data_IF_911359629256
#
_entry.id   IF_911359629256
#
_cell.length_a   1.000
_cell.length_b   1.000
_cell.length_c   1.000
_cell.angle_alpha   90.00
_cell.angle_beta   90.00
_cell.angle_gamma   90.00
#
_symmetry.space_group_name_H-M   'P 1'
#
loop_
_entity.id
_entity.type
_entity.pdbx_description
1 polymer ?
#
# COMPACT_ATOMS: atom_id res chain seq x y z
N UNK A 1 -4.44 -11.09 20.64
CA UNK A 1 -4.10 -9.67 20.67
C UNK A 1 -4.38 -8.63 19.10
N UNK A 2 -3.89 -8.31 18.25
CA UNK A 2 -4.19 -7.98 16.61
C UNK A 2 -5.13 -8.45 15.78
N UNK A 3 -5.83 -9.84 16.36
CA UNK A 3 -7.05 -10.03 15.67
C UNK A 3 -7.78 -9.34 16.36
N UNK A 4 -8.52 -8.60 17.32
CA UNK A 4 -9.21 -7.78 17.78
C UNK A 4 -9.23 -6.54 17.03
N UNK A 5 -7.92 -5.95 16.97
CA UNK A 5 -7.31 -4.43 16.52
C UNK A 5 -7.89 -4.44 14.99
N UNK A 6 -7.81 -6.11 14.47
CA UNK A 6 -8.62 -6.23 13.14
C UNK A 6 -9.29 -4.80 12.32
N UNK A 7 -10.66 -4.88 12.99
CA UNK A 7 -11.73 -4.32 12.93
C UNK A 7 -11.45 -3.11 13.02
N UNK A 8 -10.52 -2.42 13.55
CA UNK A 8 -9.92 -1.32 14.02
C UNK A 8 -8.93 -0.63 12.84
N UNK A 9 -8.45 -1.10 12.48
CA UNK A 9 -6.87 -1.23 11.51
C UNK A 9 -7.43 -1.14 9.99
N UNK A 10 -8.40 -1.56 9.66
CA UNK A 10 -9.21 -1.87 8.41
C UNK A 10 -10.01 -0.60 8.24
N UNK A 11 -10.39 0.06 9.08
CA UNK A 11 -11.07 1.35 8.91
C UNK A 11 -10.33 2.46 9.15
N UNK A 12 -9.20 2.20 10.26
CA UNK A 12 -7.76 3.62 10.46
C UNK A 12 -6.80 3.79 9.67
N UNK A 13 -6.73 2.47 8.81
CA UNK A 13 -5.43 2.45 7.72
C UNK A 13 -5.89 2.99 6.54
N UNK A 14 -6.78 2.60 6.39
CA UNK A 14 -7.66 3.62 4.85
C UNK A 14 -7.73 5.09 5.15
N UNK A 15 -8.44 5.53 5.81
CA UNK A 15 -8.44 6.60 6.71
C UNK A 15 -7.21 7.59 6.69
N UNK A 16 -6.46 6.87 7.07
CA UNK A 16 -4.74 7.44 7.33
C UNK A 16 -4.22 7.77 6.50
N UNK A 17 -3.78 7.03 5.79
CA UNK A 17 -3.74 6.73 4.21
C UNK A 17 -4.07 7.99 3.12
N UNK A 18 -5.23 8.29 3.70
CA UNK A 18 -6.37 9.65 3.12
C UNK A 18 -6.12 10.41 3.77
N UNK A 19 -6.07 10.67 4.69
CA UNK A 19 -5.63 11.92 5.79
C UNK A 19 -4.32 12.32 5.26
N UNK A 20 -2.84 11.19 5.23
CA UNK A 20 -1.92 11.54 4.86
C UNK A 20 -2.05 12.61 3.72
N UNK A 21 -2.78 12.12 2.89
CA UNK A 21 -3.29 12.65 1.66
C UNK A 21 -3.65 14.04 1.27
N UNK A 22 -4.31 14.25 2.19
CA UNK A 22 -4.42 15.77 2.34
C UNK A 22 -3.65 16.33 3.57
N UNK A 23 -2.73 15.90 3.61
CA UNK A 23 -1.89 16.65 4.42
C UNK A 23 -0.58 17.10 3.85
N UNK A 24 -0.33 16.55 2.78
CA UNK A 24 0.61 16.89 1.85
C UNK A 24 0.27 18.50 1.30
N UNK A 25 0.93 19.52 1.69
CA UNK A 25 0.69 20.62 1.36
C UNK A 25 0.55 20.74 -0.81
N UNK A 26 -0.27 21.83 -1.13
CA UNK A 26 -0.96 22.01 -2.44
C UNK A 26 -1.78 21.05 -3.19
N UNK A 27 -2.42 20.83 -2.24
CA UNK A 27 -4.07 20.06 -2.39
C UNK A 27 -4.51 20.73 -4.18
N UNK A 28 -4.46 20.22 -4.71
CA UNK A 28 -5.58 20.83 -5.94
C UNK A 28 -6.70 20.82 -6.61
N UNK A 29 -6.73 20.34 -7.76
CA UNK A 29 -8.53 19.56 -7.89
C UNK A 29 -8.54 18.09 -7.64
N UNK A 30 -7.91 17.26 -7.50
CA UNK A 30 -7.74 16.09 -6.57
C UNK A 30 -8.30 15.83 -5.41
N UNK A 31 -7.93 16.96 -4.69
CA UNK A 31 -8.56 16.73 -3.58
C UNK A 31 -10.26 17.29 -3.50
N UNK A 32 -10.40 17.86 -4.30
CA UNK A 32 -12.11 17.48 -4.43
C UNK A 32 -12.66 16.19 -4.87
N UNK A 33 -11.63 15.71 -5.82
CA UNK A 33 -12.03 14.82 -6.42
C UNK A 33 -12.03 13.67 -5.38
N UNK A 34 -10.67 13.28 -4.44
CA UNK A 34 -10.81 12.62 -3.36
C UNK A 34 -12.18 13.14 -2.60
N UNK A 35 -12.14 14.02 -1.89
CA UNK A 35 -13.56 14.69 -1.07
C UNK A 35 -14.12 13.87 -1.62
N UNK A 36 -14.90 13.33 -2.77
CA UNK A 36 -16.24 13.14 -3.59
C UNK A 36 -16.06 11.42 -3.41
N UNK A 37 -14.89 11.33 -3.81
CA UNK A 37 -14.47 9.60 -3.67
C UNK A 37 -14.29 9.05 -2.91
N UNK A 38 -13.38 9.66 -1.37
CA UNK A 38 -12.93 8.95 -0.28
C UNK A 38 -14.40 8.64 0.44
N UNK A 39 -15.64 8.94 0.08
CA UNK A 39 -16.98 8.37 0.97
C UNK A 39 -17.36 7.15 0.77
N UNK A 40 -17.07 7.05 -0.55
CA UNK A 40 -17.34 5.54 -1.46
C UNK A 40 -16.22 4.54 -1.28
N UNK A 41 -14.89 4.97 -1.21
CA UNK A 41 -13.71 4.48 -1.67
C UNK A 41 -13.18 3.50 -0.12
N UNK A 42 -13.07 4.42 0.44
CA UNK A 42 -13.21 3.93 2.13
C UNK A 42 -13.84 2.69 2.50
N UNK A 43 -14.94 2.80 2.54
CA UNK A 43 -16.12 1.47 2.99
C UNK A 43 -15.67 0.71 1.92
N UNK A 44 -15.25 0.78 0.61
CA UNK A 44 -15.24 -0.72 -0.20
C UNK A 44 -13.44 -0.88 0.07
N UNK A 45 -12.38 -0.48 0.29
CA UNK A 45 -11.52 -0.61 0.67
C UNK A 45 -11.58 -1.71 2.27
N UNK A 46 -11.94 -1.24 3.12
CA UNK A 46 -12.54 -1.68 4.86
C UNK A 46 -12.94 -2.68 4.62
N UNK A 47 -13.97 -3.10 3.71
CA UNK A 47 -15.22 -4.57 3.33
C UNK A 47 -13.89 -5.15 2.88
N UNK A 48 -13.19 -4.86 1.56
CA UNK A 48 -12.58 -5.75 0.92
C UNK A 48 -11.07 -6.08 1.93
N UNK A 49 -10.60 -5.78 3.00
CA UNK A 49 -10.08 -5.97 4.08
C UNK A 49 -10.48 -7.17 5.22
N UNK A 50 -11.89 -6.65 5.60
CA UNK A 50 -12.51 -7.79 6.33
C UNK A 50 -12.84 -9.24 5.60
N UNK A 51 -12.60 -9.08 4.46
CA UNK A 51 -13.06 -10.69 3.39
C UNK A 51 -12.37 -11.81 4.38
N UNK A 52 -10.73 -11.55 4.58
CA UNK A 52 -9.84 -12.87 5.28
C UNK A 52 -10.60 -13.33 6.41
N UNK A 53 -10.79 -12.26 7.32
CA UNK A 53 -11.85 -12.62 8.68
C UNK A 53 -12.83 -13.06 8.71
N UNK A 54 -13.60 -12.42 7.46
CA UNK A 54 -14.91 -13.35 7.99
C UNK A 54 -14.88 -14.65 7.39
N UNK A 55 -13.95 -15.39 6.38
CA UNK A 55 -13.60 -16.13 5.56
C UNK A 55 -13.15 -17.62 6.59
N UNK A 56 -12.34 -16.76 7.66
CA UNK A 56 -11.74 -17.65 8.70
C UNK A 56 -12.58 -17.72 9.65
N UNK A 57 -13.83 -16.43 9.84
CA UNK A 57 -14.98 -16.63 11.10
C UNK A 57 -15.92 -17.76 11.13
N UNK A 58 -16.09 -17.50 9.35
CA UNK A 58 -17.35 -18.65 9.22
C UNK A 58 -17.29 -20.29 9.05
N UNK A 59 -15.94 -20.23 9.08
CA UNK A 59 -15.17 -21.74 8.98
C UNK A 59 -14.70 -22.34 10.27
N UNK A 60 -13.95 -21.69 11.35
CA UNK A 60 -13.35 -21.81 12.77
C UNK A 60 -13.96 -21.31 13.79
N UNK A 61 -15.40 -20.35 13.65
CA UNK A 61 -15.66 -19.92 14.73
C UNK A 61 -14.86 -18.47 15.44
N UNK A 62 -15.64 -18.12 16.35
CA UNK A 62 -15.32 -16.63 16.54
C UNK A 62 -13.86 -16.76 17.42
N UNK A 63 -13.75 -17.68 18.58
CA UNK A 63 -12.61 -17.92 19.32
C UNK A 63 -11.24 -18.33 19.18
N UNK A 64 -11.41 -18.85 17.83
CA UNK A 64 -10.14 -19.46 16.82
C UNK A 64 -9.56 -18.48 16.65
N UNK A 65 -8.41 -18.73 16.83
CA UNK A 65 -7.04 -17.22 16.40
C UNK A 65 -6.86 -17.75 14.57
N UNK A 66 -6.54 -16.80 14.23
CA UNK A 66 -6.38 -17.06 12.35
C UNK A 66 -4.18 -17.31 12.67
N UNK A 67 -4.43 -18.44 11.47
CA UNK A 67 -3.17 -19.21 11.14
C UNK A 67 -2.06 -17.65 11.05
N UNK A 68 -0.96 -17.65 11.71
CA UNK A 68 0.41 -16.83 11.39
C UNK A 68 -0.01 -15.86 10.01
N UNK A 69 0.14 -16.72 9.29
CA UNK A 69 0.35 -16.35 7.40
C UNK A 69 -0.79 -15.72 7.14
N UNK A 70 -2.39 -15.86 7.91
CA UNK A 70 -2.93 -14.99 7.85
C UNK A 70 -3.20 -13.62 8.23
N UNK A 71 -2.38 -13.54 9.31
CA UNK A 71 -2.42 -12.20 10.34
C UNK A 71 -1.29 -11.47 9.53
N UNK A 72 -0.07 -12.33 9.47
CA UNK A 72 1.01 -11.92 8.40
C UNK A 72 0.81 -11.03 7.02
N UNK A 73 0.11 -11.61 6.12
CA UNK A 73 0.02 -11.26 4.99
C UNK A 73 -1.50 -9.90 5.41
N UNK A 74 -1.85 -9.65 5.84
CA UNK A 74 -2.70 -8.59 6.01
C UNK A 74 -1.91 -7.53 6.72
N UNK A 75 -1.30 -7.39 7.17
CA UNK A 75 -0.22 -6.78 8.27
C UNK A 75 0.68 -6.09 6.62
N UNK A 76 1.30 -7.44 6.11
CA UNK A 76 2.10 -6.51 4.75
C UNK A 76 1.17 -5.87 3.73
N UNK A 77 -0.41 -6.71 3.26
CA UNK A 77 -1.32 -5.12 2.81
C UNK A 77 -1.33 -4.19 3.40
N UNK A 78 -1.41 -4.06 4.33
CA UNK A 78 -1.68 -2.24 5.42
C UNK A 78 -0.15 -1.80 5.21
N UNK A 79 0.74 -2.51 5.18
CA UNK A 79 1.63 -1.74 4.93
C UNK A 79 2.33 -1.15 3.29
N UNK A 80 1.74 -1.97 2.76
CA UNK A 80 1.67 -1.77 1.27
C UNK A 80 0.82 -0.77 0.91
N UNK A 81 -0.80 -0.71 1.46
CA UNK A 81 -1.24 0.64 1.33
C UNK A 81 -0.68 2.34 1.77
N UNK A 82 -0.20 1.63 3.27
CA UNK A 82 0.67 3.08 3.79
C UNK A 82 1.80 3.28 2.62
N UNK A 83 2.51 2.79 2.41
CA UNK A 83 3.67 3.24 1.13
C UNK A 83 3.22 3.60 -0.08
N UNK A 84 1.69 2.82 -0.45
CA UNK A 84 1.20 3.84 -1.62
C UNK A 84 0.96 5.07 -1.62
N UNK A 85 0.05 5.23 -0.01
CA UNK A 85 -0.15 7.09 0.42
C UNK A 85 1.35 7.78 0.07
N UNK A 86 2.31 7.13 0.97
CA UNK A 86 3.30 8.09 1.17
C UNK A 86 3.94 8.06 -0.33
N UNK A 87 4.20 6.93 -1.52
CA UNK A 87 4.95 7.25 -2.49
C UNK A 87 4.24 7.61 -3.69
N UNK A 88 2.75 8.04 -3.78
CA UNK A 88 1.80 8.77 -4.72
C UNK A 88 1.63 10.28 -4.64
N UNK A 89 2.49 10.79 -5.60
CA UNK A 89 2.82 12.10 -6.14
C UNK A 89 1.32 12.71 -6.16
N UNK A 90 1.03 14.18 -6.26
CA UNK A 90 0.13 14.97 -6.95
C UNK A 90 0.25 15.05 -8.33
N UNK A 91 -0.94 15.00 -8.61
CA UNK A 91 -0.91 15.26 -10.76
C UNK A 91 -1.37 16.26 -10.90
N UNK A 92 -1.75 17.67 -9.97
CA UNK A 92 -1.61 18.94 -10.01
C UNK A 92 -1.44 19.93 -10.92
N UNK A 93 -2.09 20.99 -11.25
CA UNK A 93 -1.68 21.55 -12.95
C UNK A 93 -0.28 22.66 -12.41
N UNK A 94 -0.31 22.52 -11.32
CA UNK A 94 1.47 23.69 -10.73
C UNK A 94 2.74 21.77 -10.60
N UNK A 95 3.49 22.10 -11.36
CA UNK A 95 4.77 21.43 -11.20
C UNK A 95 4.81 20.18 -10.27
N UNK A 96 4.97 18.77 -10.66
CA UNK A 96 4.94 17.93 -10.03
C UNK A 96 5.55 17.74 -8.40
N UNK A 97 4.20 17.55 -7.76
CA UNK A 97 4.39 17.93 -6.29
C UNK A 97 5.45 16.61 -5.97
N UNK A 98 6.24 16.42 -5.01
CA UNK A 98 7.38 15.64 -4.13
C UNK A 98 5.61 14.97 -3.37
N UNK A 99 6.09 13.55 -3.14
CA UNK A 99 5.23 12.58 -2.22
C UNK A 99 6.46 12.75 -1.00
N UNK A 100 5.59 12.34 0.22
CA UNK A 100 5.93 12.33 1.48
C UNK A 100 7.30 11.62 1.51
N UNK A 101 7.36 10.34 1.23
CA UNK A 101 8.23 9.42 0.90
C UNK A 101 9.16 9.91 0.14
N UNK A 102 9.22 10.80 -1.04
CA UNK A 102 10.31 11.99 -1.53
C UNK A 102 11.25 12.64 -0.61
N UNK A 103 10.00 13.22 0.10
CA UNK A 103 10.65 14.53 1.23
C UNK A 103 11.19 13.90 2.58
N UNK A 104 11.09 12.71 2.34
CA UNK A 104 11.74 11.88 3.85
C UNK A 104 12.33 11.50 3.63
N UNK A 105 12.68 10.65 1.97
CA UNK A 105 13.89 10.03 1.73
C UNK A 105 14.65 10.53 0.05
N UNK A 106 14.86 11.19 0.48
CA UNK A 106 16.02 12.04 -1.06
C UNK A 106 16.69 11.47 -1.87
N UNK A 107 17.41 10.77 -1.13
CA UNK A 107 18.12 9.67 -1.93
C UNK A 107 17.70 8.49 -2.74
N UNK A 108 16.10 8.59 -2.51
CA UNK A 108 15.34 7.57 -3.43
C UNK A 108 15.43 7.85 -4.69
N UNK A 109 15.29 8.77 -5.37
CA UNK A 109 15.09 9.84 -6.84
C UNK A 109 14.04 9.72 -6.97
N UNK A 110 13.61 10.11 -8.31
CA UNK A 110 12.27 9.79 -9.03
C UNK A 110 12.02 8.34 -9.41
N UNK A 111 12.94 8.04 -9.98
CA UNK A 111 12.91 6.49 -10.17
C UNK A 111 12.69 5.44 -8.82
N UNK A 112 13.16 5.77 -8.09
CA UNK A 112 12.94 4.73 -6.76
C UNK A 112 11.75 4.67 -6.43
N UNK A 113 11.35 6.27 -6.64
CA UNK A 113 9.73 6.61 -5.95
C UNK A 113 8.59 5.93 -6.60
N UNK A 114 8.93 6.11 -7.69
CA UNK A 114 8.19 5.29 -8.96
C UNK A 114 8.40 3.48 -8.64
N UNK A 115 9.32 3.12 -8.83
CA UNK A 115 9.59 1.67 -8.24
C UNK A 115 8.55 1.56 -7.21
N UNK A 116 8.90 2.08 -5.70
CA UNK A 116 8.59 1.93 -4.40
C UNK A 116 7.06 1.85 -4.61
N UNK A 117 6.07 2.82 -5.29
CA UNK A 117 4.91 2.52 -5.62
C UNK A 117 4.11 1.64 -6.21
N UNK A 118 4.76 1.07 -7.34
CA UNK A 118 4.64 -0.25 -8.28
C UNK A 118 4.52 -1.67 -7.23
N UNK A 119 6.13 -1.40 -6.44
CA UNK A 119 5.91 -2.71 -5.62
C UNK A 119 5.39 -2.77 -4.44
N UNK A 120 4.94 -1.29 -3.68
CA UNK A 120 4.02 -1.69 -2.50
C UNK A 120 2.51 -2.11 -3.26
N UNK A 121 2.19 -1.54 -4.48
CA UNK A 121 0.53 -1.74 -4.74
C UNK A 121 0.56 -3.19 -5.41
N UNK A 122 1.88 -4.03 -5.76
CA UNK A 122 1.65 -5.65 -5.84
C UNK A 122 1.88 -6.21 -4.99
N UNK A 123 2.76 -5.49 -4.10
CA UNK A 123 2.56 -6.37 -2.12
C UNK A 123 1.53 -6.26 -1.40
N UNK A 124 0.93 -4.81 -1.69
CA UNK A 124 -0.80 -5.23 -1.28
C UNK A 124 -1.77 -5.66 -2.09
N UNK A 125 -1.67 -5.87 -3.41
CA UNK A 125 -2.39 -6.66 -4.01
C UNK A 125 -2.65 -8.32 -3.23
N UNK A 126 -1.01 -8.66 -3.42
CA UNK A 126 -0.42 -9.94 -3.53
C UNK A 126 -0.73 -10.67 -2.03
N UNK A 127 -0.40 -9.76 -0.75
CA UNK A 127 -0.50 -9.85 0.40
C UNK A 127 -2.44 -9.86 1.18
N UNK A 128 -3.22 -9.31 0.36
CA UNK A 128 -4.64 -9.77 0.13
C UNK A 128 -5.39 -10.96 -0.22
N UNK A 129 -4.74 -10.95 -1.46
CA UNK A 129 -5.18 -12.73 -1.88
C UNK A 129 -4.36 -13.65 -1.40
N UNK A 130 -3.01 -13.54 -1.13
CA UNK A 130 -2.94 -14.74 0.52
C UNK A 130 -3.63 -14.59 1.12
N UNK A 131 -3.65 -13.64 1.92
CA UNK A 131 -4.68 -13.44 3.25
C UNK A 131 -6.00 -14.23 3.22
N UNK A 132 -6.49 -14.06 1.80
CA UNK A 132 -7.87 -14.73 1.24
C UNK A 132 -7.48 -16.44 1.47
N UNK A 133 -6.58 -16.57 0.28
CA UNK A 133 -6.47 -18.09 0.13
C UNK A 133 -5.60 -18.65 1.20
N UNK A 134 -4.88 -18.08 2.32
CA UNK A 134 -4.87 -18.99 3.88
C UNK A 134 -5.92 -19.02 4.35
N UNK A 135 -6.68 -18.18 4.65
CA UNK A 135 -7.98 -18.06 5.69
C UNK A 135 -9.12 -18.77 4.94
N UNK A 136 -9.20 -19.00 3.67
CA UNK A 136 -9.87 -20.47 3.08
C UNK A 136 -9.07 -21.64 2.98
N UNK A 137 -8.22 -21.84 2.55
CA UNK A 137 -7.10 -23.24 2.76
C UNK A 137 -7.00 -23.88 3.61
N UNK A 138 -6.31 -22.85 4.66
CA UNK A 138 -5.15 -23.99 5.82
C UNK A 138 -6.28 -24.38 6.64
N UNK A 139 -5.57 -25.58 7.47
CA UNK A 139 -6.47 -26.11 8.01
C UNK A 139 -6.82 -25.36 9.74
N UNK A 140 -7.71 -25.40 10.31
CA UNK A 140 -8.20 -25.50 11.93
C UNK A 140 -7.64 -25.86 12.79
N UNK A 141 -6.10 -25.22 12.78
CA UNK A 141 -5.55 -26.12 14.35
C UNK A 141 -6.04 -25.30 15.48
N UNK A 142 -6.79 -26.31 16.65
CA UNK A 142 -6.82 -25.46 17.94
C UNK A 142 -5.46 -25.37 18.73
N UNK A 143 -4.27 -25.86 18.03
CA UNK A 143 -3.17 -26.09 19.62
C UNK A 143 -2.91 -24.71 19.41
N UNK A 144 -2.66 -24.33 20.07
CA UNK A 144 -2.38 -22.57 20.62
C UNK A 144 -0.32 -22.98 20.28
N UNK A 145 -0.13 -22.36 19.10
CA UNK A 145 1.25 -22.40 19.06
C UNK A 145 1.51 -20.50 18.90
N UNK A 146 2.86 -20.34 19.86
CA UNK A 146 3.26 -19.11 20.35
C UNK A 146 3.96 -18.15 19.21
N UNK A 147 3.77 -18.72 18.04
CA UNK A 147 4.78 -18.08 16.62
C UNK A 147 4.10 -17.17 15.83
N UNK A 148 3.12 -16.07 15.99
CA UNK A 148 2.93 -15.53 15.10
C UNK A 148 3.55 -14.40 15.03
N UNK A 149 4.45 -13.81 16.05
CA UNK A 149 4.94 -12.79 16.24
C UNK A 149 6.46 -12.15 15.55
N UNK A 150 6.92 -13.45 15.05
CA UNK A 150 8.07 -13.34 14.05
C UNK A 150 7.51 -12.94 12.71
N UNK A 151 6.55 -13.84 12.27
CA UNK A 151 5.99 -13.08 11.21
C UNK A 151 5.11 -12.23 10.97
N UNK A 152 4.62 -11.29 11.93
CA UNK A 152 4.21 -10.03 12.04
C UNK A 152 5.16 -9.09 11.63
N UNK A 153 6.01 -9.42 12.74
CA UNK A 153 7.55 -8.46 13.03
C UNK A 153 7.77 -8.26 11.30
N UNK A 154 8.22 -9.75 10.58
CA UNK A 154 8.59 -9.70 8.73
C UNK A 154 7.68 -9.04 8.18
N UNK A 155 6.20 -8.77 8.20
CA UNK A 155 5.53 -8.45 7.34
C UNK A 155 5.37 -6.49 7.64
N UNK A 156 5.32 -6.10 8.87
CA UNK A 156 5.99 -5.02 9.35
C UNK A 156 7.10 -4.14 8.54
N UNK A 157 8.43 -5.32 8.48
CA UNK A 157 9.53 -4.13 7.80
C UNK A 157 9.16 -4.59 6.53
N UNK A 158 8.23 -5.37 5.49
CA UNK A 158 8.32 -5.72 4.36
C UNK A 158 8.49 -4.26 3.32
N UNK A 159 7.64 -3.37 3.96
CA UNK A 159 7.65 -1.87 2.94
C UNK A 159 8.77 -1.27 2.98
N UNK A 160 9.47 -1.18 4.14
CA UNK A 160 10.79 -0.38 4.51
C UNK A 160 11.63 -1.44 3.65
N UNK A 161 11.86 -2.31 3.18
CA UNK A 161 12.79 -3.31 2.73
C UNK A 161 12.72 -2.64 1.19
N UNK A 162 11.31 -2.84 0.75
CA UNK A 162 10.92 -1.92 -0.83
C UNK A 162 11.52 -0.60 -0.79
N UNK A 163 11.49 0.26 0.18
CA UNK A 163 12.37 1.40 0.17
C UNK A 163 13.61 1.16 -0.40
N UNK A 164 14.80 0.32 1.09
CA UNK A 164 15.98 0.38 1.00
C UNK A 164 16.71 -0.23 -0.33
N UNK A 165 15.58 -1.05 -0.41
CA UNK A 165 16.00 -1.71 -2.14
C UNK A 165 15.64 -1.08 -2.97
N UNK A 166 14.32 0.02 -3.63
CA UNK A 166 14.81 0.82 -4.52
C UNK A 166 15.87 1.77 -4.38
N UNK A 167 16.31 2.28 -3.28
CA UNK A 167 17.82 3.40 -2.98
C UNK A 167 18.88 3.01 -3.66
N UNK A 168 18.71 1.42 -3.62
CA UNK A 168 20.30 0.84 -4.05
C UNK A 168 19.89 0.44 -5.61
N UNK A 169 18.61 0.81 -6.18
CA UNK A 169 18.63 0.89 -7.91
C UNK A 169 19.12 2.57 -8.59
N UNK A 170 20.08 2.60 -9.28
CA UNK A 170 20.35 3.23 -10.20
C UNK A 170 18.97 4.47 -10.82
N UNK A 171 19.29 5.44 -10.76
CA UNK A 171 18.23 5.81 -11.57
C UNK A 171 18.02 6.24 -13.13
N UNK A 172 19.38 5.76 -13.32
CA UNK A 172 19.21 5.07 -14.99
C UNK A 172 18.20 3.99 -15.61
N UNK A 173 18.06 3.10 -14.72
CA UNK A 173 17.34 1.78 -15.16
C UNK A 173 15.92 1.79 -15.66
N UNK A 174 15.24 3.07 -15.33
CA UNK A 174 13.75 3.38 -15.77
C UNK A 174 14.42 4.46 -17.14
N UNK A 175 13.77 4.28 -18.10
CA UNK A 175 13.80 5.51 -19.19
C UNK A 175 12.89 6.24 -18.98
N UNK A 176 13.67 7.39 -18.55
CA UNK A 176 12.98 8.79 -18.94
C UNK A 176 11.98 8.46 -20.20
N UNK A 177 11.39 8.36 -20.23
CA UNK A 177 9.94 8.28 -20.94
C UNK A 177 9.86 9.44 -22.26
N UNK A 178 10.53 8.31 -23.25
CA UNK A 178 11.25 9.24 -24.37
C UNK A 178 10.17 9.77 -25.63
N UNK A 179 8.76 10.11 -24.72
CA UNK A 179 7.84 10.70 -25.02
C UNK A 179 7.84 12.47 -24.82
N UNK A 180 8.78 12.87 -24.26
CA UNK A 180 9.24 14.12 -23.83
C UNK A 180 10.56 14.67 -24.62
N UNK A 181 10.64 13.82 -24.93
CA UNK A 181 11.95 13.79 -26.68
C UNK A 181 11.20 13.97 -27.69
N UNK A 182 10.47 13.74 -27.77
CA UNK A 182 9.56 13.56 -29.00
C UNK A 182 8.67 14.77 -29.08
N UNK A 183 8.18 15.25 -27.96
CA UNK A 183 7.24 16.39 -27.65
C UNK A 183 7.82 17.87 -28.04
N UNK A 184 9.61 17.70 -27.74
CA UNK A 184 10.19 19.02 -28.12
C UNK A 184 10.60 18.86 -29.82
N UNK A 185 11.06 17.88 -30.17
CA UNK A 185 11.12 17.22 -31.29
C UNK A 185 10.27 17.59 -33.09
N UNK A 186 8.88 17.40 -32.03
CA UNK A 186 7.71 17.57 -32.82
C UNK A 186 7.31 18.90 -32.95
N UNK A 187 7.49 19.64 -31.79
CA UNK A 187 7.35 21.41 -31.31
C UNK A 187 7.93 22.17 -32.56
N UNK A 188 9.49 21.48 -32.44
CA UNK A 188 10.25 22.20 -33.65
C UNK A 188 9.81 21.91 -35.07
N UNK A 189 9.30 20.57 -35.48
CA UNK A 189 9.22 20.25 -36.70
C UNK A 189 8.01 21.27 -37.46
N UNK A 190 7.27 22.28 -36.64
CA UNK A 190 6.44 23.11 -36.62
C UNK A 190 6.80 24.80 -36.36
N UNK A 191 8.07 24.60 -36.93
CA UNK A 191 8.09 26.51 -37.01
C UNK A 191 9.29 26.26 -38.15
#
# INVERSE_FOLDING_TARGET
>A
MIWQLWVWLAWLVPVSALVLRFLTPQAGWETLILAVAVPVWVPIVAVLIMVPRWIWRSRAGREVEPPALVTAAGVAHWGGLLMISFAMRGTGDTSSNSSILLDTVPALGEGGETLVLIAATLLSGAALLTAIAAAKFMRVDRARGPRGWVSVTVALLLPWLLVAGAVLVPDQVLPESSWAADRATAGLARL
#
